data_IF_013594161216
#
_entry.id   IF_013594161216
#
_cell.length_a   1.000
_cell.length_b   1.000
_cell.length_c   1.000
_cell.angle_alpha   90.00
_cell.angle_beta   90.00
_cell.angle_gamma   90.00
#
_symmetry.space_group_name_H-M   'P 1'
#
loop_
_entity.id
_entity.type
_entity.pdbx_description
1 polymer ?
#
# COMPACT_ATOMS: atom_id res chain seq x y z
N UNK A 1 33.55 -5.73 1.68
CA UNK A 1 33.55 -4.50 1.79
C UNK A 1 32.87 -3.55 1.82
N UNK A 2 31.95 -3.74 0.72
CA UNK A 2 30.74 -2.85 0.16
C UNK A 2 29.37 -3.18 1.06
N UNK A 3 29.29 -4.59 1.95
CA UNK A 3 28.33 -4.76 2.71
C UNK A 3 28.26 -4.47 4.18
N UNK A 4 29.92 -4.28 4.87
CA UNK A 4 29.96 -4.13 5.82
C UNK A 4 29.94 -2.44 5.84
N UNK A 5 31.02 -1.73 4.85
CA UNK A 5 30.23 -0.27 5.29
C UNK A 5 28.79 0.12 5.23
N UNK A 6 28.02 -0.47 4.26
CA UNK A 6 26.59 -0.91 3.94
C UNK A 6 26.13 -0.63 5.87
N UNK A 7 26.34 -2.02 6.17
CA UNK A 7 26.14 -2.10 7.94
C UNK A 7 26.45 -0.89 8.86
N UNK A 8 27.54 -0.48 8.65
CA UNK A 8 28.04 0.74 9.32
C UNK A 8 27.35 1.76 9.05
N UNK A 9 27.04 2.67 8.19
CA UNK A 9 26.42 3.85 7.42
C UNK A 9 24.79 3.89 8.22
N UNK A 10 24.00 2.25 8.08
CA UNK A 10 22.59 1.96 8.53
C UNK A 10 22.16 3.05 9.52
N UNK A 11 22.75 2.92 10.88
CA UNK A 11 22.02 3.35 11.53
C UNK A 11 21.99 5.26 11.46
N UNK A 12 23.30 5.44 10.96
CA UNK A 12 23.34 7.28 11.15
C UNK A 12 22.32 7.79 9.77
N UNK A 13 22.50 6.87 8.77
CA UNK A 13 22.22 7.09 7.55
C UNK A 13 20.00 7.09 8.16
N UNK A 14 19.63 6.18 8.77
CA UNK A 14 18.39 6.15 9.41
C UNK A 14 17.93 7.24 10.39
N UNK A 15 18.75 7.74 11.15
CA UNK A 15 18.84 8.72 12.11
C UNK A 15 18.69 9.97 11.36
N UNK A 16 19.58 10.13 10.47
CA UNK A 16 19.41 11.37 9.18
C UNK A 16 17.95 11.49 8.88
N UNK A 17 17.43 10.16 8.26
CA UNK A 17 16.10 10.27 7.74
C UNK A 17 14.87 10.45 8.32
N UNK A 18 14.93 9.87 9.47
CA UNK A 18 14.01 10.39 10.52
C UNK A 18 14.37 11.53 11.30
N UNK A 19 15.30 12.35 11.02
CA UNK A 19 15.67 13.84 11.57
C UNK A 19 14.80 14.70 10.39
N UNK A 20 15.29 14.41 9.20
CA UNK A 20 14.70 15.26 8.19
C UNK A 20 12.81 15.00 7.88
N UNK A 21 12.83 13.69 7.46
CA UNK A 21 11.44 13.66 7.32
C UNK A 21 11.05 13.76 8.58
N UNK A 22 10.81 13.39 9.89
CA UNK A 22 10.30 13.98 11.03
C UNK A 22 10.23 15.45 11.10
N UNK A 23 10.95 16.30 10.71
CA UNK A 23 10.29 17.57 11.08
C UNK A 23 10.03 18.35 10.20
N UNK A 24 10.49 17.48 8.68
CA UNK A 24 9.11 18.30 7.93
C UNK A 24 8.14 17.80 7.72
N UNK A 25 7.44 16.41 8.99
CA UNK A 25 5.84 16.22 8.76
C UNK A 25 5.29 16.89 10.50
N UNK A 26 6.27 17.13 11.35
CA UNK A 26 6.04 18.26 12.18
C UNK A 26 5.46 19.87 11.60
N UNK A 27 6.79 20.27 10.58
CA UNK A 27 5.88 21.10 10.22
C UNK A 27 4.56 21.43 9.51
N UNK A 28 4.35 20.43 8.66
CA UNK A 28 3.29 20.19 8.27
C UNK A 28 1.81 19.61 8.76
N UNK A 29 1.97 19.32 9.80
CA UNK A 29 0.74 18.80 10.39
C UNK A 29 -0.44 18.89 10.85
N UNK A 30 -0.49 20.35 10.89
CA UNK A 30 -1.80 21.35 10.80
C UNK A 30 -2.49 20.92 9.78
N UNK A 31 -1.70 20.56 8.44
CA UNK A 31 -2.46 20.57 7.36
C UNK A 31 -3.34 19.40 7.19
N UNK A 32 -2.73 18.29 7.67
CA UNK A 32 -3.42 17.25 8.45
C UNK A 32 -4.73 17.26 9.46
N UNK A 33 -4.94 18.32 9.83
CA UNK A 33 -5.79 18.38 11.00
C UNK A 33 -7.59 17.65 10.72
N UNK A 34 -7.96 16.99 10.90
CA UNK A 34 -9.19 16.69 10.44
C UNK A 34 -9.10 14.98 9.79
N UNK A 35 -7.81 14.82 9.82
CA UNK A 35 -7.87 13.36 9.81
C UNK A 35 -8.71 12.21 10.66
N UNK A 36 -9.53 11.47 10.48
CA UNK A 36 -10.16 10.47 11.07
C UNK A 36 -9.32 9.19 11.28
N UNK A 37 -9.76 8.47 12.51
CA UNK A 37 -9.15 7.39 12.48
C UNK A 37 -10.47 6.62 12.22
N UNK A 38 -9.67 5.56 11.19
CA UNK A 38 -10.35 4.29 10.90
C UNK A 38 -10.87 3.14 11.60
N UNK A 39 -11.90 2.91 12.21
CA UNK A 39 -12.38 1.99 13.12
C UNK A 39 -13.81 1.61 12.32
N UNK A 40 -13.82 0.18 12.34
CA UNK A 40 -14.78 -0.58 11.46
C UNK A 40 -14.87 -1.88 12.49
N UNK A 41 -16.01 -2.34 12.41
CA UNK A 41 -16.56 -3.78 12.99
C UNK A 41 -17.47 -4.51 11.90
N UNK A 42 -18.11 -5.78 12.18
CA UNK A 42 -18.39 -6.53 11.50
C UNK A 42 -18.98 -6.56 10.14
N UNK A 43 -17.51 -5.68 8.98
CA UNK A 43 -17.49 -5.50 8.01
C UNK A 43 -16.37 -6.75 7.10
N UNK A 44 -17.11 -6.88 5.87
CA UNK A 44 -15.93 -7.23 4.63
C UNK A 44 -15.45 -6.53 4.29
N UNK A 45 -13.95 -6.82 4.35
CA UNK A 45 -12.78 -5.77 4.16
C UNK A 45 -11.78 -6.87 2.24
N UNK A 46 -12.22 -6.17 1.51
CA UNK A 46 -11.20 -6.53 0.10
C UNK A 46 -10.24 -6.18 0.15
N UNK A 47 -9.22 -6.57 -0.15
CA UNK A 47 -7.41 -6.02 0.14
C UNK A 47 -6.88 -6.24 -1.20
N UNK A 48 -6.76 -4.97 -2.73
CA UNK A 48 -6.46 -5.17 -3.65
C UNK A 48 -4.70 -5.52 -3.59
N UNK A 49 -3.83 -6.89 -3.74
CA UNK A 49 -2.39 -6.32 -3.30
C UNK A 49 -1.78 -6.78 -4.69
N UNK A 50 -0.75 -6.04 -5.16
CA UNK A 50 0.19 -6.24 -6.29
C UNK A 50 0.54 -7.57 -6.09
N UNK A 51 1.57 -7.49 -5.01
CA UNK A 51 2.30 -8.48 -4.82
C UNK A 51 1.93 -8.90 -3.52
N UNK A 52 2.70 -10.15 -2.83
CA UNK A 52 2.92 -11.03 -1.58
C UNK A 52 3.28 -10.22 -0.76
N UNK A 53 3.18 -9.43 0.34
CA UNK A 53 3.61 -8.77 0.87
C UNK A 53 3.03 -6.83 0.99
N UNK A 54 2.43 -6.81 0.15
CA UNK A 54 1.79 -5.50 -0.20
C UNK A 54 0.98 -5.23 0.72
N UNK A 55 0.08 -6.10 1.29
CA UNK A 55 -1.32 -5.86 1.88
C UNK A 55 -0.35 -5.94 3.59
N UNK A 56 0.53 -6.25 3.98
CA UNK A 56 0.94 -6.20 5.15
C UNK A 56 1.67 -4.88 5.17
N UNK A 57 2.55 -4.98 4.26
CA UNK A 57 3.08 -3.51 3.99
C UNK A 57 2.34 -1.67 4.39
N UNK A 58 1.16 -2.33 3.71
CA UNK A 58 0.45 -1.00 3.56
C UNK A 58 -0.60 -1.43 4.06
N UNK A 59 -1.44 -2.26 4.83
CA UNK A 59 -2.43 -2.29 5.61
C UNK A 59 -2.02 -3.28 6.81
N UNK A 60 -0.92 -3.65 7.41
CA UNK A 60 -1.29 -4.71 8.34
C UNK A 60 -1.39 -4.27 9.06
N UNK A 61 -1.19 -3.10 10.49
CA UNK A 61 -1.85 -2.86 11.52
C UNK A 61 -3.83 -2.21 11.19
N UNK A 62 -3.84 -1.82 10.30
CA UNK A 62 -5.45 -2.01 9.93
C UNK A 62 -5.95 -3.32 9.43
N UNK A 63 -5.34 -4.50 8.95
CA UNK A 63 -6.05 -6.03 9.37
C UNK A 63 -5.91 -6.34 10.48
N UNK A 64 -4.92 -6.19 11.62
CA UNK A 64 -4.77 -6.77 12.74
C UNK A 64 -6.15 -6.20 13.37
N UNK A 65 -6.01 -4.45 13.73
CA UNK A 65 -7.35 -3.91 13.96
C UNK A 65 -8.50 -4.58 13.62
N UNK A 66 -8.74 -4.62 12.36
CA UNK A 66 -10.14 -5.28 12.08
C UNK A 66 -10.24 -6.42 12.23
N UNK A 67 -9.68 -7.12 12.45
CA UNK A 67 -9.57 -8.75 12.78
C UNK A 67 -10.45 -8.97 14.43
N UNK A 68 -9.89 -7.87 15.10
CA UNK A 68 -10.08 -7.80 15.97
C UNK A 68 -11.60 -7.26 16.28
N UNK A 69 -11.93 -6.24 15.40
CA UNK A 69 -13.40 -5.88 15.19
C UNK A 69 -13.89 -6.75 14.73
N UNK A 70 -14.10 -7.90 14.38
CA UNK A 70 -14.52 -9.41 13.86
C UNK A 70 -15.14 -8.99 12.63
N UNK A 71 -14.14 -8.16 12.14
CA UNK A 71 -14.53 -7.90 10.36
C UNK A 71 -13.58 -9.67 9.42
N UNK A 72 -14.67 -9.49 8.64
CA UNK A 72 -14.05 -10.24 7.18
C UNK A 72 -13.18 -10.00 6.41
N UNK A 73 -12.20 -10.18 6.41
CA UNK A 73 -10.70 -9.54 5.53
C UNK A 73 -10.53 -10.56 4.64
N UNK A 74 -10.27 -10.33 3.32
CA UNK A 74 -10.17 -11.00 2.29
C UNK A 74 -9.21 -9.78 1.25
N UNK A 75 -7.75 -10.61 0.67
CA UNK A 75 -7.11 -10.36 0.00
C UNK A 75 -7.64 -10.93 -1.54
N UNK A 76 -7.08 -10.22 -2.24
CA UNK A 76 -6.46 -10.58 -3.67
C UNK A 76 -5.25 -9.96 -3.90
N UNK A 77 -4.32 -10.88 -4.18
CA UNK A 77 -2.93 -10.86 -4.79
C UNK A 77 -2.75 -10.69 -6.47
N UNK A 78 -2.46 -10.01 -7.23
CA UNK A 78 -2.48 -10.00 -8.40
C UNK A 78 -1.20 -10.89 -9.74
N UNK A 79 -0.46 -10.60 -8.86
CA UNK A 79 0.69 -10.56 -9.55
C UNK A 79 1.29 -12.26 -8.80
N UNK A 80 2.12 -13.31 -9.59
CA UNK A 80 2.34 -14.45 -9.17
C UNK A 80 4.00 -14.75 -8.14
N UNK A 81 4.60 -12.69 -8.00
CA UNK A 81 5.64 -12.67 -7.17
C UNK A 81 6.81 -13.19 -7.87
N UNK A 82 6.69 -13.72 -9.37
CA UNK A 82 7.95 -14.57 -9.46
C UNK A 82 9.46 -14.20 -9.83
N UNK A 83 9.29 -12.33 -9.90
CA UNK A 83 10.71 -11.58 -10.28
C UNK A 83 11.16 -11.52 -9.05
N UNK A 84 12.26 -11.79 -9.31
CA UNK A 84 13.15 -11.57 -8.35
C UNK A 84 14.87 -11.43 -8.90
N UNK A 85 15.63 -10.20 -8.59
CA UNK A 85 16.98 -10.15 -8.70
C UNK A 85 17.85 -10.83 -8.87
N UNK A 86 17.50 -11.72 -7.82
CA UNK A 86 18.82 -12.95 -7.39
C UNK A 86 17.88 -14.57 -7.43
N UNK A 87 16.73 -14.44 -7.86
CA UNK A 87 16.39 -15.84 -7.97
C UNK A 87 16.62 -16.75 -9.49
N UNK A 88 17.32 -17.61 -9.20
CA UNK A 88 17.79 -19.45 -10.57
C UNK A 88 16.71 -19.71 -10.91
N UNK A 89 15.36 -19.78 -9.93
CA UNK A 89 14.32 -20.05 -10.59
C UNK A 89 12.86 -19.51 -9.92
N UNK A 90 12.29 -18.53 -11.00
CA UNK A 90 10.44 -18.22 -11.15
C UNK A 90 9.54 -18.49 -10.40
N UNK A 91 9.14 -19.80 -11.38
CA UNK A 91 8.51 -20.85 -10.50
C UNK A 91 8.20 -21.34 -9.26
N UNK A 92 9.77 -21.72 -8.56
CA UNK A 92 9.88 -21.87 -7.39
C UNK A 92 9.39 -20.75 -6.48
N UNK A 93 10.40 -19.62 -6.35
CA UNK A 93 9.97 -18.23 -5.71
C UNK A 93 8.33 -18.17 -5.99
N UNK A 94 7.38 -18.17 -6.78
CA UNK A 94 6.08 -17.98 -6.82
C UNK A 94 5.17 -19.03 -6.23
N UNK A 95 5.55 -20.07 -5.82
CA UNK A 95 5.41 -21.12 -5.01
C UNK A 95 5.38 -20.50 -3.25
N UNK A 96 7.14 -20.01 -3.05
CA UNK A 96 7.21 -19.78 -1.72
C UNK A 96 6.46 -18.69 -0.99
N UNK A 97 6.46 -17.26 -2.37
CA UNK A 97 5.84 -16.42 -1.81
C UNK A 97 4.02 -16.51 -1.69
N UNK A 98 3.54 -17.76 -2.54
CA UNK A 98 2.66 -17.98 -2.15
C UNK A 98 2.10 -19.05 -1.09
N UNK A 99 2.64 -19.66 -0.43
CA UNK A 99 2.71 -20.14 0.77
C UNK A 99 3.16 -19.14 1.99
N UNK A 100 3.60 -18.39 1.75
CA UNK A 100 4.66 -17.29 2.45
C UNK A 100 2.66 -16.31 3.00
N UNK A 101 2.12 -15.92 1.68
CA UNK A 101 1.40 -15.60 1.85
C UNK A 101 0.05 -16.18 2.71
N UNK A 102 -0.35 -17.48 2.08
CA UNK A 102 -1.29 -18.17 3.25
C UNK A 102 -0.81 -18.30 4.86
N UNK A 103 0.64 -18.14 5.02
CA UNK A 103 1.09 -18.44 6.33
C UNK A 103 0.34 -16.97 6.85
N UNK A 104 0.59 -16.06 6.33
CA UNK A 104 0.13 -14.69 6.92
C UNK A 104 -1.21 -14.86 6.96
N UNK A 105 -2.10 -15.08 6.09
CA UNK A 105 -3.29 -14.86 6.06
C UNK A 105 -4.00 -15.91 7.18
N UNK A 106 -2.97 -17.07 7.24
CA UNK A 106 -3.75 -18.14 8.51
C UNK A 106 -3.10 -17.09 9.84
N UNK A 107 -2.29 -17.12 10.26
CA UNK A 107 -1.80 -16.19 11.02
C UNK A 107 -2.52 -15.35 11.48
N UNK A 108 -2.63 -14.28 10.56
CA UNK A 108 -3.70 -13.04 10.81
C UNK A 108 -5.28 -13.26 11.15
N UNK A 109 -6.11 -15.04 10.76
CA UNK A 109 -7.34 -15.41 11.00
C UNK A 109 -8.30 -14.79 9.70
N UNK A 110 -7.77 -14.16 8.17
CA UNK A 110 -7.88 -13.65 7.28
C UNK A 110 -8.90 -14.86 6.66
N UNK A 111 -9.80 -14.11 6.02
CA UNK A 111 -10.10 -15.44 4.72
C UNK A 111 -9.13 -15.81 3.59
N UNK A 112 -9.53 -16.91 3.22
CA UNK A 112 -8.86 -17.35 1.91
C UNK A 112 -8.73 -16.76 1.00
N UNK A 113 -6.81 -15.89 1.02
CA UNK A 113 -7.11 -15.12 -0.32
C UNK A 113 -7.01 -15.54 -1.83
N UNK A 114 -7.43 -14.87 -2.57
CA UNK A 114 -7.31 -15.04 -3.87
C UNK A 114 -6.17 -14.91 -4.75
N UNK A 115 -6.07 -15.24 -5.48
CA UNK A 115 -4.01 -14.95 -6.38
C UNK A 115 -4.61 -15.68 -8.04
N UNK A 116 -4.37 -13.96 -8.21
CA UNK A 116 -4.93 -14.11 -9.86
C UNK A 116 -3.46 -14.75 -10.88
N UNK A 117 -2.36 -14.36 -10.14
CA UNK A 117 -1.14 -15.14 -10.55
C UNK A 117 -0.94 -14.50 -12.23
N UNK A 118 -1.26 -13.72 -12.28
CA UNK A 118 -0.64 -12.57 -13.64
C UNK A 118 1.12 -12.36 -13.32
N UNK A 119 1.58 -12.13 -14.42
CA UNK A 119 3.31 -11.72 -14.40
C UNK A 119 3.46 -10.76 -13.45
N UNK A 120 4.61 -11.01 -12.80
CA UNK A 120 5.65 -9.85 -11.73
C UNK A 120 6.12 -9.34 -12.89
N UNK A 121 6.02 -7.95 -12.38
CA UNK A 121 6.74 -6.72 -13.47
C UNK A 121 6.37 -6.04 -14.33
N UNK A 122 5.02 -6.96 -15.10
CA UNK A 122 4.74 -6.79 -16.28
C UNK A 122 3.07 -6.84 -16.40
N UNK A 123 2.00 -6.51 -15.32
CA UNK A 123 0.78 -6.09 -14.99
C UNK A 123 0.45 -5.51 -15.75
N UNK A 124 -0.45 -5.55 -16.58
CA UNK A 124 -1.35 -4.56 -17.38
C UNK A 124 -2.22 -4.24 -16.75
N UNK A 125 -2.14 -2.85 -16.95
CA UNK A 125 -4.06 -1.99 -16.29
C UNK A 125 -5.15 -2.24 -17.51
N UNK A 126 -4.84 -3.07 -18.54
CA UNK A 126 -5.81 -3.01 -19.29
C UNK A 126 -6.24 -4.96 -19.37
N UNK A 127 -5.58 -5.63 -18.67
CA UNK A 127 -5.53 -6.89 -18.28
C UNK A 127 -7.36 -7.01 -18.76
N UNK A 128 -8.57 -6.91 -19.29
CA UNK A 128 -9.44 -7.60 -19.38
C UNK A 128 -10.05 -8.74 -18.21
N UNK A 129 -9.24 -9.48 -18.74
CA UNK A 129 -9.85 -10.88 -17.59
C UNK A 129 -9.69 -10.90 -15.96
N UNK A 130 -8.41 -10.50 -16.41
CA UNK A 130 -8.05 -9.94 -14.47
C UNK A 130 -8.94 -8.74 -13.63
N UNK A 131 -9.35 -7.79 -14.68
CA UNK A 131 -10.45 -6.96 -14.34
C UNK A 131 -11.66 -7.42 -14.37
N UNK A 132 -12.12 -8.28 -15.01
CA UNK A 132 -13.76 -9.66 -15.02
C UNK A 132 -13.28 -10.86 -13.66
N UNK A 133 -12.18 -10.42 -13.51
CA UNK A 133 -11.97 -11.86 -12.11
C UNK A 133 -11.99 -10.85 -10.98
N UNK A 134 -11.55 -10.07 -11.02
CA UNK A 134 -11.73 -9.21 -9.74
C UNK A 134 -13.46 -8.64 -9.62
N UNK A 135 -13.98 -8.06 -10.42
CA UNK A 135 -15.36 -7.74 -10.32
C UNK A 135 -15.88 -8.97 -10.10
N UNK A 136 -15.92 -9.94 -10.21
CA UNK A 136 -16.69 -11.55 -10.22
C UNK A 136 -15.99 -11.57 -8.39
N UNK A 137 -15.06 -11.54 -8.05
CA UNK A 137 -14.86 -11.42 -6.44
C UNK A 137 -15.49 -10.08 -5.71
N UNK A 138 -15.52 -9.04 -6.28
CA UNK A 138 -15.81 -8.23 -5.70
C UNK A 138 -17.64 -8.57 -5.51
N UNK A 139 -18.58 -9.07 -6.21
CA UNK A 139 -19.70 -9.03 -6.80
C UNK A 139 -20.17 -10.70 -5.73
N UNK A 140 -19.32 -11.31 -5.57
CA UNK A 140 -19.39 -12.83 -4.48
C UNK A 140 -19.21 -12.34 -3.29
N UNK A 141 -17.94 -11.61 -3.17
CA UNK A 141 -17.67 -11.69 -1.90
C UNK A 141 -18.57 -10.01 -1.26
N UNK A 142 -18.71 -9.21 -1.64
CA UNK A 142 -19.96 -7.83 -1.12
C UNK A 142 -19.20 -7.47 -0.50
N UNK A 143 -18.03 -6.93 -0.61
CA UNK A 143 -17.56 -6.04 0.89
C UNK A 143 -18.30 -4.65 0.40
N UNK A 144 -17.98 -4.18 2.17
CA UNK A 144 -18.19 -3.15 2.25
C UNK A 144 -16.96 -2.00 2.39
N UNK A 145 -16.06 -2.47 2.61
CA UNK A 145 -14.62 -2.02 2.31
C UNK A 145 -13.98 -2.37 0.81
N UNK A 146 -13.16 -1.56 -0.07
CA UNK A 146 -12.25 -2.42 -0.25
C UNK A 146 -11.34 -0.96 -0.42
N UNK A 147 -10.01 -1.98 -0.16
CA UNK A 147 -8.67 -1.36 -0.08
C UNK A 147 -7.79 -1.43 -1.54
N UNK A 148 -7.15 -0.22 -2.11
CA UNK A 148 -6.64 -0.50 -3.48
C UNK A 148 -5.03 0.11 -3.34
N UNK A 149 -4.30 -0.11 -3.48
CA UNK A 149 -2.88 0.54 -3.83
C UNK A 149 -2.93 2.05 -4.68
N UNK A 150 -2.53 2.94 -3.82
CA UNK A 150 -2.41 4.21 -4.50
C UNK A 150 -1.49 4.20 -5.70
N UNK A 151 -2.35 4.85 -6.79
CA UNK A 151 -1.60 3.91 -8.53
C UNK A 151 -0.45 5.29 -8.90
N UNK A 152 -0.19 6.48 -8.08
CA UNK A 152 0.80 7.02 -7.72
C UNK A 152 1.89 6.55 -6.78
N UNK A 153 2.63 5.79 -7.20
CA UNK A 153 3.52 4.55 -6.34
C UNK A 153 4.90 4.38 -7.81
N UNK A 154 6.01 4.05 -7.13
CA UNK A 154 7.29 3.82 -7.81
C UNK A 154 7.51 2.31 -8.13
N UNK A 155 6.10 1.47 -8.11
CA UNK A 155 5.78 0.03 -9.00
C UNK A 155 4.72 -0.09 -9.99
N UNK A 156 5.48 -0.69 -11.36
CA UNK A 156 4.20 -0.61 -12.15
C UNK A 156 3.07 -1.40 -11.76
N UNK A 157 3.52 -2.19 -11.26
CA UNK A 157 2.04 -3.57 -10.94
C UNK A 157 1.24 -2.72 -10.04
N UNK A 158 1.70 -1.77 -8.82
CA UNK A 158 1.04 -1.23 -8.54
C UNK A 158 -0.36 -0.49 -8.78
N UNK A 159 0.27 0.62 -9.75
CA UNK A 159 -0.51 1.26 -11.17
C UNK A 159 -1.25 0.77 -11.88
N UNK A 160 -0.81 -0.47 -12.21
CA UNK A 160 -1.75 -1.58 -12.70
C UNK A 160 -3.21 -1.87 -11.92
N UNK A 161 -2.15 -2.48 -11.00
CA UNK A 161 -3.68 -2.80 -10.01
C UNK A 161 -4.74 -2.01 -9.52
N UNK A 162 -4.14 -0.73 -9.57
CA UNK A 162 -5.41 0.69 -9.78
C UNK A 162 -6.13 1.10 -10.84
N UNK A 163 -5.73 0.59 -12.24
CA UNK A 163 -6.55 -0.06 -13.86
C UNK A 163 -6.79 -0.54 -13.20
N UNK A 164 -7.04 -2.06 -13.07
CA UNK A 164 -7.88 -3.04 -12.88
C UNK A 164 -9.11 -2.87 -11.77
N UNK A 165 -8.50 -2.83 -11.18
CA UNK A 165 -9.65 -1.86 -10.23
C UNK A 165 -11.16 -1.17 -10.93
N UNK A 166 -10.01 0.19 -11.28
CA UNK A 166 -11.06 0.62 -12.12
C UNK A 166 -12.13 0.34 -13.51
N UNK A 167 -11.52 -0.65 -13.93
CA UNK A 167 -12.50 -1.60 -15.23
C UNK A 167 -12.95 -2.92 -14.66
N UNK A 168 -12.61 -3.05 -13.37
CA UNK A 168 -13.69 -3.89 -12.57
C UNK A 168 -14.76 -3.43 -12.10
N UNK A 169 -14.69 -2.05 -11.52
CA UNK A 169 -15.63 -1.16 -10.66
C UNK A 169 -16.97 -0.71 -12.17
N UNK A 170 -16.35 -0.59 -12.73
CA UNK A 170 -17.08 0.04 -14.00
C UNK A 170 -18.31 -1.07 -14.95
N UNK A 171 -17.89 -2.62 -14.25
CA UNK A 171 -18.37 -3.54 -15.05
C UNK A 171 -19.76 -4.43 -13.64
N UNK A 172 -19.87 -3.48 -12.17
CA UNK A 172 -20.13 -3.91 -11.49
C UNK A 172 -21.00 -2.64 -10.61
N UNK A 173 -22.14 -2.80 -9.82
CA UNK A 173 -22.96 -1.82 -8.96
C UNK A 173 -22.11 -2.24 -7.89
N UNK A 174 -21.67 -1.12 -7.21
CA UNK A 174 -20.94 -1.21 -6.28
C UNK A 174 -21.20 -0.16 -4.89
N UNK A 175 -21.07 -0.68 -3.68
CA UNK A 175 -21.31 0.81 -2.81
C UNK A 175 -20.57 0.82 -1.36
N UNK A 176 -19.12 -0.27 -1.63
CA UNK A 176 -18.18 -0.42 -0.75
C UNK A 176 -17.76 1.07 -0.82
N UNK A 177 -17.15 1.81 0.69
CA UNK A 177 -16.69 2.56 0.86
C UNK A 177 -15.22 2.32 0.10
N UNK A 178 -14.27 2.91 -0.22
CA UNK A 178 -13.34 2.84 -1.49
C UNK A 178 -11.89 3.67 -0.57
N UNK A 179 -10.89 3.03 -0.18
CA UNK A 179 -9.53 3.56 0.29
C UNK A 179 -8.27 3.66 -0.50
N UNK A 180 -7.45 4.26 -1.06
CA UNK A 180 -6.14 4.12 -1.44
C UNK A 180 -5.04 4.05 -0.11
N UNK A 181 -4.21 3.13 -0.13
CA UNK A 181 -3.13 2.75 0.80
C UNK A 181 -1.66 2.98 0.15
N UNK A 182 -1.04 3.58 0.76
CA UNK A 182 0.63 3.49 0.66
C UNK A 182 1.43 2.26 0.71
N UNK A 183 2.79 2.06 -0.19
CA UNK A 183 2.86 1.00 -0.41
C UNK A 183 4.51 1.95 -0.65
N UNK A 184 5.35 1.82 -2.02
CA UNK A 184 6.74 2.55 -2.11
C UNK A 184 6.64 3.78 -2.01
N UNK A 185 5.67 4.68 -2.11
CA UNK A 185 5.69 5.90 -2.19
C UNK A 185 4.59 6.72 -1.10
N UNK A 186 4.82 7.86 0.13
CA UNK A 186 4.00 8.26 0.46
C UNK A 186 2.94 8.93 0.29
N UNK A 187 1.46 8.56 0.66
CA UNK A 187 0.07 9.56 0.03
C UNK A 187 0.59 11.14 0.74
N UNK A 188 -0.07 11.83 -0.50
CA UNK A 188 0.49 13.23 0.15
C UNK A 188 -0.11 13.85 1.48
N UNK A 189 0.12 14.09 1.96
CA UNK A 189 -0.29 15.17 3.32
C UNK A 189 -1.58 15.39 3.12
N UNK A 190 -1.81 16.57 1.88
CA UNK A 190 -2.90 17.12 1.04
C UNK A 190 -3.85 15.65 0.76
N UNK A 191 -3.95 14.80 0.67
CA UNK A 191 -4.49 13.46 0.21
C UNK A 191 -5.13 12.79 1.13
N UNK A 192 -4.56 12.68 2.61
CA UNK A 192 -4.38 12.10 3.76
C UNK A 192 -6.33 12.49 4.29
N UNK A 193 -6.68 11.09 4.35
CA UNK A 193 -8.24 11.70 5.02
C UNK A 193 -8.23 10.55 6.37
N UNK A 194 -7.67 9.40 6.56
CA UNK A 194 -7.97 8.59 7.42
C UNK A 194 -6.60 8.00 7.93
N UNK A 195 -6.49 7.56 9.25
CA UNK A 195 -4.93 6.66 9.61
C UNK A 195 -5.90 5.66 11.02
N UNK A 196 -4.75 4.59 10.57
CA UNK A 196 -5.06 3.30 11.76
C UNK A 196 -3.70 3.91 13.09
N UNK A 197 -4.15 3.48 13.92
CA UNK A 197 -3.34 3.89 15.20
C UNK A 197 -2.19 2.69 15.26
N UNK A 198 -1.19 2.19 14.84
CA UNK A 198 -0.22 1.19 14.98
C UNK A 198 0.69 0.63 16.57
N UNK A 199 0.11 1.62 17.27
CA UNK A 199 0.65 1.42 18.55
C UNK A 199 0.75 -0.29 19.42
N UNK A 200 -0.29 -0.49 19.22
CA UNK A 200 -0.84 -2.30 19.44
C UNK A 200 -0.13 -3.31 18.53
N UNK A 201 0.19 -2.93 17.34
CA UNK A 201 0.52 -3.71 16.15
C UNK A 201 1.47 -3.76 15.42
N UNK A 202 2.83 -2.57 15.89
CA UNK A 202 3.68 -2.04 15.26
C UNK A 202 4.43 -3.40 14.88
N UNK A 203 4.86 -4.29 16.36
CA UNK A 203 5.66 -5.11 16.81
C UNK A 203 5.56 -6.56 16.02
N UNK A 204 4.22 -6.64 16.22
CA UNK A 204 3.41 -7.74 15.33
C UNK A 204 3.31 -7.73 13.34
N UNK A 205 3.22 -6.37 12.89
CA UNK A 205 3.27 -6.52 11.85
C UNK A 205 5.09 -6.17 11.27
N UNK A 206 5.74 -6.47 11.72
CA UNK A 206 7.42 -6.41 12.17
C UNK A 206 7.91 -8.10 11.77
N UNK A 207 7.09 -8.61 11.97
CA UNK A 207 6.99 -10.10 12.62
C UNK A 207 6.42 -10.76 11.55
N UNK A 208 5.09 -10.16 11.19
CA UNK A 208 4.65 -10.96 9.98
C UNK A 208 5.27 -10.21 8.68
N UNK A 209 5.50 -9.40 8.65
CA UNK A 209 6.60 -9.06 7.63
C UNK A 209 8.20 -10.03 7.94
N UNK A 210 8.23 -10.63 8.56
CA UNK A 210 9.60 -11.69 8.36
C UNK A 210 9.01 -13.08 8.10
N UNK A 211 7.77 -13.26 8.05
CA UNK A 211 7.37 -14.44 7.61
C UNK A 211 7.87 -14.34 5.59
N UNK A 212 7.57 -12.98 4.94
CA UNK A 212 8.04 -13.03 3.89
C UNK A 212 9.36 -13.39 3.79
N UNK A 213 10.38 -14.30 3.72
CA UNK A 213 11.73 -14.30 4.02
C UNK A 213 11.74 -14.75 2.50
N UNK A 214 11.55 -14.52 1.35
CA UNK A 214 11.91 -14.72 -0.51
C UNK A 214 12.17 -13.03 -0.50
N UNK A 215 11.88 -12.60 -0.27
CA UNK A 215 11.97 -10.72 -0.41
C UNK A 215 13.07 -10.47 0.03
N UNK A 216 13.87 -10.44 -1.07
CA UNK A 216 15.24 -9.89 -0.63
C UNK A 216 15.70 -7.94 0.33
N UNK A 217 14.27 -7.31 0.38
CA UNK A 217 14.59 -6.17 0.85
C UNK A 217 14.21 -5.91 2.18
N UNK A 218 15.01 -4.62 2.55
CA UNK A 218 14.55 -4.60 4.24
C UNK A 218 13.57 -3.73 4.55
N UNK A 219 12.61 -4.23 4.94
CA UNK A 219 11.39 -3.60 5.57
C UNK A 219 11.41 -2.27 6.21
N UNK A 220 12.95 -1.87 6.95
CA UNK A 220 12.97 -0.77 7.81
C UNK A 220 12.54 0.09 7.46
N UNK A 221 12.75 1.13 6.40
CA UNK A 221 12.24 2.24 6.06
C UNK A 221 10.60 2.20 6.13
N UNK A 222 9.74 1.25 5.66
CA UNK A 222 8.48 1.32 5.62
C UNK A 222 8.02 1.34 7.19
N UNK A 223 8.54 0.23 8.43
CA UNK A 223 8.37 0.38 9.24
C UNK A 223 8.40 1.65 10.02
N UNK A 224 9.56 2.36 9.36
CA UNK A 224 10.47 4.02 9.92
C UNK A 224 8.97 4.76 9.76
N UNK A 225 8.66 4.39 8.55
CA UNK A 225 7.76 5.83 7.92
C UNK A 225 6.42 5.67 8.85
N UNK A 226 5.63 3.62 9.13
CA UNK A 226 4.61 4.03 9.66
C UNK A 226 4.91 4.99 11.08
N UNK A 227 5.90 4.89 11.71
CA UNK A 227 6.48 5.78 13.16
C UNK A 227 6.52 6.86 12.69
N UNK A 228 7.25 7.55 11.70
CA UNK A 228 7.27 9.29 11.54
C UNK A 228 5.87 9.40 11.13
N UNK A 229 5.02 8.74 10.67
CA UNK A 229 3.09 9.10 10.29
C UNK A 229 2.44 9.27 11.46
N UNK A 230 2.88 8.61 12.31
CA UNK A 230 2.29 9.33 13.81
C UNK A 230 2.27 10.80 14.63
N UNK A 231 3.29 11.32 13.59
CA UNK A 231 3.22 13.47 13.59
C UNK A 231 2.26 13.49 13.34
N UNK A 232 1.35 12.93 11.93
CA UNK A 232 0.74 13.66 11.52
C UNK A 232 -0.85 13.25 12.13
N UNK A 233 -0.78 12.53 12.85
CA UNK A 233 -2.21 11.51 13.53
C UNK A 233 -1.88 12.04 15.12
N UNK A 234 -0.93 12.62 15.51
CA UNK A 234 -0.61 13.34 17.12
C UNK A 234 -0.59 12.17 18.45
N UNK A 235 -0.17 10.52 17.16
CA UNK A 235 -0.28 9.27 18.33
C UNK A 235 1.62 9.25 18.39
N UNK A 236 2.10 8.33 19.83
CA UNK A 236 3.06 8.28 19.53
C UNK A 236 3.56 6.85 18.59
N UNK A 237 2.92 5.65 18.78
CA UNK A 237 2.90 4.51 18.22
C UNK A 237 3.08 4.59 16.70
N UNK A 238 2.78 5.25 15.93
CA UNK A 238 2.43 5.21 14.09
C UNK A 238 1.40 5.07 14.03
N UNK A 239 1.73 5.36 12.63
CA UNK A 239 -0.13 5.00 11.96
C UNK A 239 0.21 4.63 10.49
N UNK A 240 -0.71 3.88 10.08
CA UNK A 240 -1.10 3.92 8.71
C UNK A 240 -1.68 4.83 8.01
N UNK A 241 -1.54 5.03 6.79
CA UNK A 241 -2.70 6.00 6.23
C UNK A 241 -3.12 5.88 5.23
N UNK A 242 -4.25 6.62 4.71
CA UNK A 242 -5.08 6.22 3.92
C UNK A 242 -5.77 7.63 3.51
N UNK A 243 -5.98 7.25 2.31
CA UNK A 243 -7.12 8.22 1.63
C UNK A 243 -8.91 7.05 0.74
N UNK A 244 -9.76 7.95 1.62
CA UNK A 244 -10.88 7.87 1.31
C UNK A 244 -10.81 8.57 -0.28
N UNK A 245 -11.37 7.65 -1.39
CA UNK A 245 -11.33 7.45 -2.23
C UNK A 245 -12.94 7.95 -3.21
N UNK A 246 -13.17 8.72 -3.89
CA UNK A 246 -14.31 9.17 -4.43
C UNK A 246 -13.76 8.43 -5.97
N UNK A 247 -14.83 7.35 -6.44
CA UNK A 247 -14.81 6.40 -7.69
C UNK A 247 -14.50 7.27 -8.86
N UNK A 248 -14.83 8.51 -9.41
CA UNK A 248 -15.14 8.86 -10.73
C UNK A 248 -13.90 9.78 -10.33
N UNK A 249 -13.40 11.19 -9.16
CA UNK A 249 -12.39 11.23 -8.94
C UNK A 249 -11.06 10.74 -9.36
N UNK A 250 -11.29 9.59 -8.24
CA UNK A 250 -10.21 8.88 -8.16
C UNK A 250 -9.84 8.29 -10.45
N UNK A 251 -10.58 7.53 -10.58
CA UNK A 251 -10.83 7.52 -12.31
C UNK A 251 -9.85 8.58 -13.29
N UNK A 252 -10.46 9.42 -13.28
CA UNK A 252 -10.41 10.95 -14.03
C UNK A 252 -8.96 11.35 -13.82
N UNK A 253 -8.54 11.16 -12.27
CA UNK A 253 -7.37 11.32 -11.95
C UNK A 253 -6.04 10.31 -12.44
N UNK A 254 -6.45 9.00 -11.96
CA UNK A 254 -5.91 7.91 -12.88
C UNK A 254 -5.96 8.43 -14.52
N UNK A 255 -6.62 8.26 -15.03
CA UNK A 255 -6.59 8.43 -16.80
C UNK A 255 -5.85 9.62 -17.19
N UNK A 256 -6.05 10.91 -16.43
CA UNK A 256 -4.91 12.01 -16.64
C UNK A 256 -3.02 11.93 -16.28
N UNK A 257 -2.69 11.21 -15.80
CA UNK A 257 -1.71 10.82 -15.06
C UNK A 257 -0.82 9.41 -15.29
N UNK A 258 -2.06 8.68 -16.02
CA UNK A 258 -1.54 7.56 -15.69
C UNK A 258 -1.36 6.85 -17.60
N UNK A 259 -1.94 7.72 -18.50
CA UNK A 259 -2.34 7.50 -19.95
C UNK A 259 -1.40 6.47 -20.73
N UNK A 260 -0.17 6.57 -19.92
CA UNK A 260 0.95 5.90 -20.60
C UNK A 260 0.99 4.53 -20.10
N UNK A 261 0.53 4.30 -18.92
CA UNK A 261 0.48 3.01 -18.21
C UNK A 261 2.54 3.97 -17.31
N UNK A 262 3.25 5.16 -17.15
CA UNK A 262 4.38 5.00 -17.00
C UNK A 262 4.62 6.32 -16.04
N UNK A 263 3.58 6.36 -14.56
CA UNK A 263 3.50 7.71 -13.79
C UNK A 263 4.64 7.04 -12.85
N UNK A 264 4.27 5.46 -12.33
CA UNK A 264 5.06 4.61 -11.84
C UNK A 264 7.13 5.08 -11.84
N UNK A 265 7.42 5.49 -13.67
CA UNK A 265 8.59 5.91 -13.73
C UNK A 265 9.20 7.22 -13.38
N UNK A 266 8.37 7.90 -12.73
CA UNK A 266 8.57 9.06 -12.35
C UNK A 266 9.00 9.23 -10.82
N UNK A 267 8.71 8.08 -10.47
CA UNK A 267 8.56 8.04 -8.92
C UNK A 267 10.15 7.60 -8.34
N UNK A 268 10.41 6.99 -6.93
CA UNK A 268 11.58 6.53 -6.55
C UNK A 268 10.96 6.00 -5.39
N UNK A 269 11.34 4.28 -5.51
CA UNK A 269 10.99 3.43 -4.22
C UNK A 269 11.15 3.67 -2.92
N UNK A 270 10.83 3.64 -1.76
CA UNK A 270 11.77 4.08 -0.57
C UNK A 270 11.92 2.91 0.16
N UNK A 271 12.07 1.21 -0.55
CA UNK A 271 12.48 0.55 0.40
C UNK A 271 13.83 0.44 0.09
N UNK A 272 14.85 1.44 0.05
CA UNK A 272 16.26 1.46 0.59
C UNK A 272 16.26 2.81 1.52
N UNK A 273 16.48 2.62 2.71
CA UNK A 273 17.10 3.58 3.49
C UNK A 273 18.17 4.48 2.84
N UNK A 274 19.13 4.15 2.15
CA UNK A 274 20.09 5.12 1.67
C UNK A 274 19.25 5.88 0.54
N UNK A 275 18.37 5.92 0.36
CA UNK A 275 17.66 7.03 -0.66
C UNK A 275 15.85 7.07 -0.44
N UNK A 276 15.75 6.92 0.88
CA UNK A 276 14.55 7.49 1.53
C UNK A 276 14.36 8.65 1.65
N UNK A 277 14.79 9.75 2.36
CA UNK A 277 15.04 10.95 2.41
C UNK A 277 14.35 11.57 0.44
N UNK A 278 15.20 11.22 0.17
CA UNK A 278 15.23 11.69 -1.89
C UNK A 278 13.53 10.70 -2.59
N UNK A 279 13.69 9.90 -2.04
CA UNK A 279 12.46 8.86 -2.70
C UNK A 279 10.61 9.86 -1.87
N UNK A 280 11.52 9.58 -0.84
CA UNK A 280 9.98 10.67 0.01
C UNK A 280 9.31 11.91 -0.34
N UNK A 281 10.71 12.97 -0.79
CA UNK A 281 10.47 14.53 -1.25
C UNK A 281 9.95 14.55 -2.77
N UNK A 282 10.46 13.32 -3.52
CA UNK A 282 10.12 13.62 -4.60
C UNK A 282 9.13 12.79 -5.20
N UNK A 283 8.26 12.00 -4.22
CA UNK A 283 7.19 11.45 -4.18
C UNK A 283 5.98 12.08 -3.94
N UNK A 284 6.32 12.80 -2.70
CA UNK A 284 5.46 14.13 -2.02
C UNK A 284 4.86 15.15 -3.34
N UNK A 285 6.71 15.52 -3.75
CA UNK A 285 6.34 16.60 -5.07
C UNK A 285 5.45 16.29 -6.36
N UNK A 286 5.23 15.26 -6.80
CA UNK A 286 4.39 14.36 -7.85
C UNK A 286 3.21 14.69 -7.03
N UNK A 287 3.13 13.93 -6.20
CA UNK A 287 1.48 13.78 -6.02
C UNK A 287 1.06 15.07 -5.25
N UNK A 288 1.44 16.37 -5.02
CA UNK A 288 1.12 17.37 -4.74
C UNK A 288 0.77 17.68 -6.06
N UNK A 289 1.61 17.90 -7.44
CA UNK A 289 0.85 18.19 -8.27
C UNK A 289 -0.03 17.55 -9.08
N UNK A 290 -0.30 16.09 -8.71
CA UNK A 290 -1.92 15.53 -8.67
C UNK A 290 -3.05 15.74 -7.80
N UNK A 291 -2.53 16.23 -6.76
CA UNK A 291 -3.90 16.77 -5.60
C UNK A 291 -4.55 17.93 -6.21
N UNK A 292 -3.85 19.03 -7.21
CA UNK A 292 -4.20 20.31 -7.32
C UNK A 292 -5.94 19.82 -8.74
N UNK A 293 -6.07 18.88 -8.84
CA UNK A 293 -6.49 18.48 -10.16
C UNK A 293 -7.73 17.26 -9.16
N UNK A 294 -7.71 17.39 -8.14
CA UNK A 294 -8.93 16.43 -7.44
C UNK A 294 -9.65 17.78 -6.39
N UNK A 295 -10.95 17.67 -6.95
CA UNK A 295 -11.97 18.56 -6.08
C UNK A 295 -12.32 17.90 -4.53
N UNK A 296 -11.18 18.77 -3.79
CA UNK A 296 -11.07 18.57 -2.31
C UNK A 296 -12.57 19.48 -1.47
N UNK A 297 -13.61 19.23 -2.52
CA UNK A 297 -15.03 19.21 -1.79
C UNK A 297 -15.34 17.92 -1.09
N UNK A 298 -14.70 17.93 -0.05
CA UNK A 298 -15.51 16.75 1.43
C UNK A 298 -16.99 17.60 1.22
N UNK A 299 -18.26 17.23 0.37
CA UNK A 299 -19.32 16.98 1.27
C UNK A 299 -19.11 17.03 2.74
N UNK A 300 -19.98 18.22 3.21
CA UNK A 300 -19.92 18.77 4.65
C UNK A 300 -21.19 17.50 4.73
#
# INVERSE_FOLDING_TARGET
MKEFVKRILAKPILLFDRLVIGFYLYMVKKKTAGIKELIFSKKKVLILAPHQDDEVLGCGCFIQQGIEGDNKIKCVFMTDGSMSTDSINSEALAKTRKIEALEVAKKLKMELPEFLNKGDGILDSNDIDASKKVAEIIDEFKPDIIMVPYFMDGHSDHSATSGIFINAMEMIENKARLFAYEINSPISVYGITHYVDCASYMSSKSALLEIYKSQTMSFESVLLMNKLNGILAGTDGGVELFREINFDSYKKTYEKYNKDNKVWMRFRQMYSIYFMVIAYFKGLRLKKEGAKYQDFRMTQ
#
